data_IF_612884027769
#
_entry.id   IF_612884027769
#
_cell.length_a   1.000
_cell.length_b   1.000
_cell.length_c   1.000
_cell.angle_alpha   90.00
_cell.angle_beta   90.00
_cell.angle_gamma   90.00
#
_symmetry.space_group_name_H-M   'P 1'
#
loop_
_entity.id
_entity.type
_entity.pdbx_description
1 polymer ?
#
# COMPACT_ATOMS: atom_id res chain seq x y z
N UNK A 1 -34.24 14.15 -83.56
CA UNK A 1 -33.72 12.97 -83.03
C UNK A 1 -32.72 13.58 -81.87
N UNK A 2 -33.22 13.21 -80.33
CA UNK A 2 -32.05 13.74 -79.24
C UNK A 2 -32.32 11.92 -78.72
N UNK A 3 -30.81 11.19 -79.09
CA UNK A 3 -31.03 9.98 -78.83
C UNK A 3 -30.74 9.75 -76.70
N UNK A 4 -30.90 8.57 -76.28
CA UNK A 4 -31.37 8.26 -74.92
C UNK A 4 -30.01 8.89 -73.89
N UNK A 5 -30.05 9.92 -73.38
CA UNK A 5 -29.29 9.86 -72.25
C UNK A 5 -28.79 8.80 -71.26
N UNK A 6 -27.71 8.46 -71.44
CA UNK A 6 -27.04 7.28 -70.75
C UNK A 6 -26.74 7.45 -69.28
N UNK A 7 -27.01 7.29 -67.91
CA UNK A 7 -27.37 7.92 -66.58
C UNK A 7 -25.80 6.56 -65.99
N UNK A 8 -24.79 7.49 -65.81
CA UNK A 8 -23.80 6.54 -64.94
C UNK A 8 -24.49 6.66 -63.55
N UNK A 9 -24.01 5.07 -63.25
CA UNK A 9 -24.40 5.09 -61.52
C UNK A 9 -22.67 4.92 -60.93
N UNK A 10 -22.59 6.38 -60.29
CA UNK A 10 -21.69 7.03 -59.61
C UNK A 10 -21.46 5.64 -58.15
N UNK A 11 -20.69 4.39 -58.54
CA UNK A 11 -20.90 3.63 -57.25
C UNK A 11 -20.37 4.24 -56.12
N UNK A 12 -20.65 4.68 -54.99
CA UNK A 12 -20.31 5.32 -54.13
C UNK A 12 -19.73 4.47 -52.85
N UNK A 13 -18.01 3.90 -53.17
CA UNK A 13 -17.50 3.15 -51.94
C UNK A 13 -17.41 3.85 -51.08
N UNK A 14 -17.81 3.88 -49.60
CA UNK A 14 -17.97 3.97 -48.62
C UNK A 14 -16.41 3.37 -48.03
N UNK A 15 -15.38 4.46 -47.75
CA UNK A 15 -13.44 4.07 -47.03
C UNK A 15 -13.91 3.80 -45.44
N UNK A 16 -14.14 2.22 -45.51
CA UNK A 16 -13.81 2.24 -44.30
C UNK A 16 -12.77 2.39 -43.51
N UNK A 17 -13.33 3.39 -42.71
CA UNK A 17 -12.15 4.03 -41.58
C UNK A 17 -11.67 2.88 -40.39
N UNK A 18 -10.87 2.35 -40.36
CA UNK A 18 -10.25 1.31 -39.48
C UNK A 18 -10.25 2.16 -38.03
N UNK A 19 -11.27 2.32 -37.04
CA UNK A 19 -11.06 3.15 -36.43
C UNK A 19 -9.95 2.51 -34.99
N UNK A 20 -8.49 3.03 -34.90
CA UNK A 20 -7.57 2.23 -33.85
C UNK A 20 -8.32 2.64 -32.50
N UNK A 21 -9.79 2.95 -31.98
CA UNK A 21 -9.88 3.74 -30.78
C UNK A 21 -10.73 2.15 -30.44
N UNK A 22 -11.29 0.96 -31.15
CA UNK A 22 -11.90 0.31 -30.98
C UNK A 22 -10.94 -0.95 -30.15
N UNK A 23 -10.85 -0.38 -28.55
CA UNK A 23 -10.76 -0.97 -27.32
C UNK A 23 -11.41 -2.13 -27.60
N UNK A 24 -11.32 -3.64 -27.55
CA UNK A 24 -11.82 -4.65 -27.57
C UNK A 24 -12.61 -4.42 -25.65
N UNK A 25 -14.13 -4.36 -25.61
CA UNK A 25 -14.67 -4.52 -24.51
C UNK A 25 -14.23 -5.89 -23.92
N UNK A 26 -13.75 -5.96 -22.60
CA UNK A 26 -13.39 -7.35 -22.15
C UNK A 26 -14.60 -7.81 -21.33
N UNK A 27 -15.26 -8.70 -21.76
CA UNK A 27 -16.35 -9.46 -21.18
C UNK A 27 -16.71 -9.52 -19.53
N UNK A 28 -17.14 -9.45 -19.23
CA UNK A 28 -17.73 -9.49 -18.15
C UNK A 28 -16.68 -10.50 -16.91
N UNK A 29 -16.37 -11.73 -17.96
CA UNK A 29 -15.90 -13.05 -17.61
C UNK A 29 -14.16 -12.58 -17.17
N UNK A 30 -13.94 -12.50 -18.49
CA UNK A 30 -12.28 -12.15 -18.35
C UNK A 30 -11.98 -10.47 -17.37
N UNK A 31 -12.89 -9.97 -17.00
CA UNK A 31 -12.53 -8.88 -15.79
C UNK A 31 -13.04 -9.26 -14.33
N UNK A 32 -13.66 -10.57 -14.33
CA UNK A 32 -14.08 -11.62 -13.02
C UNK A 32 -12.30 -12.29 -12.82
N UNK A 33 -11.82 -12.45 -14.17
CA UNK A 33 -10.60 -14.01 -14.05
C UNK A 33 -8.87 -12.84 -13.41
N UNK A 34 -9.25 -11.49 -14.27
CA UNK A 34 -8.26 -10.29 -13.84
C UNK A 34 -7.95 -9.87 -12.49
N UNK A 35 -9.42 -9.66 -12.26
CA UNK A 35 -9.81 -9.37 -10.35
C UNK A 35 -9.08 -10.19 -9.23
N UNK A 36 -9.51 -11.75 -9.99
CA UNK A 36 -9.09 -13.08 -9.00
C UNK A 36 -7.67 -13.36 -9.25
N UNK A 37 -7.02 -13.04 -10.01
CA UNK A 37 -5.42 -13.07 -10.36
C UNK A 37 -4.75 -11.90 -9.23
N UNK A 38 -5.28 -10.78 -9.42
CA UNK A 38 -4.74 -9.24 -8.62
C UNK A 38 -4.94 -9.72 -7.32
N UNK A 39 -6.58 -10.55 -6.91
CA UNK A 39 -6.62 -10.33 -5.55
C UNK A 39 -5.94 -11.59 -4.78
N UNK A 40 -5.35 -12.71 -5.26
CA UNK A 40 -4.38 -13.97 -5.24
C UNK A 40 -2.98 -13.44 -4.95
N UNK A 41 -2.68 -12.46 -5.60
CA UNK A 41 -1.41 -11.82 -5.59
C UNK A 41 -0.90 -10.78 -4.72
N UNK A 42 -1.84 -10.18 -4.52
CA UNK A 42 -1.98 -9.00 -3.15
C UNK A 42 -1.89 -9.67 -1.94
N UNK A 43 -2.74 -11.33 -1.61
CA UNK A 43 -2.98 -11.74 -0.67
C UNK A 43 -2.05 -12.49 -0.12
N UNK A 44 -1.15 -13.30 -1.65
CA UNK A 44 0.11 -14.54 -1.14
C UNK A 44 1.08 -13.20 -1.33
N UNK A 45 1.21 -11.64 -1.43
CA UNK A 45 2.24 -11.02 -1.10
C UNK A 45 1.96 -10.02 0.80
N UNK A 46 0.76 -10.25 1.07
CA UNK A 46 0.27 -9.82 2.60
C UNK A 46 0.87 -11.37 3.01
N UNK A 47 0.71 -12.27 2.66
CA UNK A 47 1.27 -13.65 3.25
C UNK A 47 2.96 -13.62 3.66
N UNK A 48 3.31 -13.61 2.74
CA UNK A 48 4.79 -13.47 2.23
C UNK A 48 5.64 -12.48 3.28
N UNK A 49 5.15 -11.54 3.27
CA UNK A 49 5.19 -9.97 4.04
C UNK A 49 4.52 -10.34 5.53
N UNK A 50 4.19 -11.39 5.94
CA UNK A 50 3.22 -11.57 7.31
C UNK A 50 4.50 -12.60 7.83
N UNK A 51 5.58 -12.86 7.43
CA UNK A 51 6.36 -14.03 7.87
C UNK A 51 7.15 -13.16 9.57
N UNK A 52 6.40 -13.47 10.54
CA UNK A 52 6.55 -13.30 12.04
C UNK A 52 7.91 -13.40 12.37
N UNK A 53 9.13 -12.25 12.44
CA UNK A 53 9.73 -12.39 12.55
C UNK A 53 9.77 -12.23 14.35
N UNK A 54 10.35 -13.38 15.05
CA UNK A 54 10.73 -12.80 16.27
C UNK A 54 11.08 -11.52 16.88
N UNK A 55 10.31 -10.58 17.29
CA UNK A 55 11.28 -8.78 18.05
C UNK A 55 11.51 -9.11 19.28
N UNK A 56 12.76 -9.20 19.39
CA UNK A 56 13.39 -8.76 21.02
C UNK A 56 13.53 -6.84 20.79
N UNK A 57 13.44 -7.10 22.16
CA UNK A 57 13.52 -5.28 22.71
C UNK A 57 15.26 -5.06 23.67
N UNK A 58 16.40 -3.94 23.34
CA UNK A 58 16.92 -4.07 24.26
C UNK A 58 16.62 -2.92 24.68
N UNK A 59 16.71 -2.64 26.17
CA UNK A 59 15.57 -1.96 27.16
C UNK A 59 16.62 -0.64 27.29
N UNK A 60 18.37 -0.73 27.52
CA UNK A 60 19.11 0.07 27.63
C UNK A 60 19.73 1.07 26.38
N UNK A 61 19.69 0.43 25.01
CA UNK A 61 19.50 0.98 23.91
C UNK A 61 17.97 1.79 23.71
N UNK A 62 17.37 1.44 24.31
CA UNK A 62 15.39 1.89 24.28
C UNK A 62 15.75 3.29 24.67
N UNK A 63 16.25 3.03 25.79
CA UNK A 63 16.41 4.63 27.30
C UNK A 63 17.13 5.50 26.27
N UNK A 64 18.29 5.07 25.63
CA UNK A 64 19.60 5.57 24.95
C UNK A 64 18.36 6.49 23.55
N UNK A 65 18.14 5.73 22.91
CA UNK A 65 16.99 6.67 21.71
C UNK A 65 16.04 7.49 22.53
N UNK A 66 15.41 6.88 23.63
CA UNK A 66 14.42 8.28 23.94
C UNK A 66 14.58 9.34 24.66
N UNK A 67 16.30 9.16 24.84
CA UNK A 67 17.03 10.46 25.69
C UNK A 67 17.43 11.25 24.32
N UNK A 68 17.67 10.97 23.25
CA UNK A 68 17.87 11.33 21.63
C UNK A 68 16.56 12.30 21.15
N UNK A 69 15.38 11.63 21.37
CA UNK A 69 14.32 12.20 20.43
C UNK A 69 13.75 13.34 21.64
N UNK A 70 14.30 14.58 20.56
CA UNK A 70 14.08 15.71 21.39
C UNK A 70 12.22 16.47 20.81
N UNK A 71 11.58 15.71 20.47
CA UNK A 71 10.35 15.74 20.12
C UNK A 71 9.38 15.10 20.79
N UNK A 72 8.41 15.41 21.93
CA UNK A 72 7.68 15.12 22.58
C UNK A 72 6.93 14.09 21.84
N UNK A 73 5.79 14.26 20.62
CA UNK A 73 5.32 13.63 20.22
C UNK A 73 5.94 12.18 19.56
N UNK A 74 7.72 12.35 18.95
CA UNK A 74 8.41 11.08 18.39
C UNK A 74 8.28 10.30 19.39
N UNK A 75 8.72 10.70 20.62
CA UNK A 75 8.63 9.96 21.54
C UNK A 75 7.88 9.36 22.34
N UNK A 76 6.52 9.69 22.27
CA UNK A 76 5.21 9.01 22.50
C UNK A 76 5.22 8.07 21.52
N UNK A 77 5.36 8.24 20.22
CA UNK A 77 5.12 7.40 18.98
C UNK A 77 6.03 6.37 19.74
N UNK A 78 7.09 6.40 19.70
CA UNK A 78 8.46 5.28 19.93
C UNK A 78 8.10 4.76 21.14
N UNK A 79 7.11 5.45 22.23
CA UNK A 79 6.87 4.60 23.31
C UNK A 79 5.91 3.54 23.08
N UNK A 80 5.23 4.03 22.59
CA UNK A 80 3.68 3.02 22.40
C UNK A 80 3.95 2.17 21.07
N UNK A 81 5.05 2.37 19.99
CA UNK A 81 5.56 1.24 19.53
C UNK A 81 6.44 -0.07 20.44
N UNK A 82 7.46 0.47 21.38
CA UNK A 82 7.88 -0.10 21.92
C UNK A 82 7.22 -0.96 22.73
N UNK A 83 5.68 -0.52 23.55
CA UNK A 83 5.21 -1.53 24.25
C UNK A 83 3.92 -2.70 23.11
N UNK A 84 3.29 -2.21 21.99
CA UNK A 84 3.20 -2.92 21.36
C UNK A 84 3.97 -3.91 21.07
N UNK A 85 5.48 -4.03 21.03
CA UNK A 85 6.60 -5.05 20.30
C UNK A 85 6.52 -5.81 21.32
N UNK A 86 6.76 -5.05 22.59
CA UNK A 86 6.89 -6.12 24.12
C UNK A 86 5.38 -7.11 23.96
N UNK A 87 4.08 -6.21 23.90
CA UNK A 87 3.01 -7.31 23.69
C UNK A 87 2.69 -8.30 22.59
N UNK A 88 3.20 -7.88 21.59
CA UNK A 88 2.89 -8.79 20.15
C UNK A 88 4.56 -9.00 19.34
N UNK A 89 5.21 -10.00 20.17
CA UNK A 89 6.71 -9.21 19.51
C UNK A 89 6.85 -10.30 17.84
N UNK A 90 5.34 -11.08 17.54
CA UNK A 90 5.43 -11.47 15.86
C UNK A 90 4.38 -10.43 15.05
N UNK A 91 3.85 -9.59 15.54
CA UNK A 91 3.11 -8.52 14.26
C UNK A 91 3.77 -7.71 13.65
N UNK A 92 3.43 -8.51 12.16
CA UNK A 92 3.78 -7.51 11.21
C UNK A 92 4.21 -5.57 11.41
N UNK A 93 5.01 -5.06 10.82
CA UNK A 93 4.87 -3.71 10.88
C UNK A 93 4.25 -2.90 10.63
N UNK A 94 3.39 -3.49 9.66
CA UNK A 94 2.25 -2.86 9.16
C UNK A 94 0.77 -2.82 10.30
N UNK A 95 1.07 -4.13 10.75
CA UNK A 95 -0.01 -4.30 11.95
C UNK A 95 0.04 -3.21 13.32
N UNK A 96 1.56 -3.49 13.21
CA UNK A 96 2.06 -2.28 14.70
C UNK A 96 1.48 -1.16 14.18
N UNK A 97 2.13 -0.41 12.70
CA UNK A 97 1.63 0.86 12.63
C UNK A 97 0.56 1.57 13.02
N UNK A 98 -0.62 0.47 12.67
CA UNK A 98 -2.23 0.16 12.55
C UNK A 98 -2.74 0.49 14.06
N UNK A 99 -1.85 -0.15 14.86
CA UNK A 99 -2.31 -0.29 16.54
C UNK A 99 -1.72 0.95 17.36
N UNK A 100 -0.79 1.33 16.71
CA UNK A 100 0.31 2.71 17.45
C UNK A 100 -0.78 4.01 17.52
N UNK A 101 -1.01 4.13 16.01
CA UNK A 101 -1.90 4.67 15.29
C UNK A 101 -3.55 5.22 16.14
N UNK A 102 -4.10 3.75 16.34
CA UNK A 102 -5.24 3.83 17.12
C UNK A 102 -5.21 3.85 18.36
N UNK A 103 -4.71 3.56 18.98
CA UNK A 103 -4.02 4.04 20.80
C UNK A 103 -3.26 5.41 20.68
N UNK A 104 -2.93 6.40 19.84
CA UNK A 104 -2.87 7.91 19.64
C UNK A 104 -3.38 8.21 19.54
N UNK A 105 -4.59 7.90 18.53
CA UNK A 105 -5.62 8.62 18.10
C UNK A 105 -6.65 8.63 19.44
N UNK A 106 -7.10 7.70 20.52
CA UNK A 106 -7.62 7.16 21.32
C UNK A 106 -6.99 7.89 22.97
N UNK A 107 -5.72 8.79 22.88
CA UNK A 107 -5.30 9.56 23.98
C UNK A 107 -5.42 11.09 23.53
N UNK A 108 -4.87 11.34 21.82
CA UNK A 108 -4.80 12.84 21.70
C UNK A 108 -5.41 12.89 20.20
N UNK A 109 -6.84 13.00 20.18
CA UNK A 109 -7.31 12.71 18.53
C UNK A 109 -7.52 14.16 17.82
N UNK A 110 -6.74 15.00 18.55
CA UNK A 110 -6.41 16.32 17.44
C UNK A 110 -5.48 15.74 16.58
N UNK A 111 -4.29 15.04 17.15
CA UNK A 111 -3.15 14.98 16.47
C UNK A 111 -2.90 14.18 15.38
N UNK A 112 -2.26 15.01 14.42
CA UNK A 112 -2.04 14.00 13.52
C UNK A 112 -0.85 13.11 13.50
N UNK A 113 -1.07 11.75 13.17
CA UNK A 113 0.01 10.94 13.34
C UNK A 113 0.08 10.31 11.86
N UNK A 114 1.24 10.37 11.11
CA UNK A 114 1.80 9.75 10.00
C UNK A 114 2.55 8.18 9.72
N UNK A 115 1.79 7.14 9.40
CA UNK A 115 2.56 6.13 8.69
C UNK A 115 4.11 6.25 8.76
N UNK A 116 4.43 7.09 8.07
CA UNK A 116 6.18 6.84 7.82
C UNK A 116 6.45 7.77 9.11
N UNK A 117 6.37 8.68 10.01
CA UNK A 117 6.92 8.44 10.99
C UNK A 117 7.49 7.36 12.12
N UNK A 118 5.85 6.72 12.27
CA UNK A 118 6.39 5.56 13.05
C UNK A 118 7.24 4.65 12.18
N UNK A 119 6.97 4.01 10.92
CA UNK A 119 7.84 3.46 10.31
C UNK A 119 9.56 4.00 9.93
N UNK A 120 9.85 5.46 10.24
CA UNK A 120 11.60 5.83 10.66
C UNK A 120 11.91 5.24 11.70
N UNK A 121 11.21 5.31 12.76
CA UNK A 121 11.30 5.19 14.19
C UNK A 121 11.35 3.82 14.31
N UNK A 122 11.00 2.65 13.76
CA UNK A 122 11.55 1.97 13.72
C UNK A 122 12.58 1.24 12.72
N UNK A 123 12.55 1.74 11.81
CA UNK A 123 13.72 1.26 10.98
C UNK A 123 15.22 1.87 11.60
N UNK A 124 15.08 3.17 12.48
CA UNK A 124 16.24 3.70 13.45
C UNK A 124 16.65 3.07 14.83
N UNK A 125 15.56 2.29 15.39
CA UNK A 125 15.17 1.38 16.58
C UNK A 125 15.87 -0.08 16.14
N UNK A 126 15.85 -0.66 14.33
CA UNK A 126 16.96 -1.48 14.33
C UNK A 126 18.21 -1.43 14.06
N UNK A 127 18.35 -0.20 13.53
CA UNK A 127 19.47 0.00 12.98
C UNK A 127 20.71 0.42 14.48
N UNK A 128 19.89 0.94 15.29
CA UNK A 128 20.52 1.47 16.80
C UNK A 128 20.61 -0.06 16.96
N UNK A 129 20.26 -1.26 17.18
CA UNK A 129 19.91 -2.55 17.20
C UNK A 129 18.91 -2.47 18.93
N UNK A 130 18.22 -1.47 19.25
CA UNK A 130 16.80 -0.71 19.75
C UNK A 130 15.87 -2.67 19.53
N UNK A 131 15.80 -2.96 18.11
CA UNK A 131 14.63 -3.80 18.14
C UNK A 131 15.56 -4.37 17.05
N UNK A 132 15.45 -6.11 18.03
CA UNK A 132 16.05 -7.16 17.39
C UNK A 132 15.14 -7.92 16.45
N UNK A 133 15.36 -7.93 15.03
CA UNK A 133 14.30 -9.39 14.10
C UNK A 133 15.51 -10.50 13.97
N UNK A 134 14.97 -11.19 14.53
CA UNK A 134 15.69 -12.85 14.01
C UNK A 134 15.72 -12.93 12.74
#
# INVERSE_FOLDING_TARGET
MTGPRVQKTVGFKLPTVKNPLLRKMLSIKELRAKKKVYVSRVKNLADNGRKAVKKNINKEKANEMLSEIKKPKFRLIFEEMLSEIEKNPNLAMTDISANVIRRLKTRTPNEYYANGAINRLYQEGIKKGVIKTN
#
